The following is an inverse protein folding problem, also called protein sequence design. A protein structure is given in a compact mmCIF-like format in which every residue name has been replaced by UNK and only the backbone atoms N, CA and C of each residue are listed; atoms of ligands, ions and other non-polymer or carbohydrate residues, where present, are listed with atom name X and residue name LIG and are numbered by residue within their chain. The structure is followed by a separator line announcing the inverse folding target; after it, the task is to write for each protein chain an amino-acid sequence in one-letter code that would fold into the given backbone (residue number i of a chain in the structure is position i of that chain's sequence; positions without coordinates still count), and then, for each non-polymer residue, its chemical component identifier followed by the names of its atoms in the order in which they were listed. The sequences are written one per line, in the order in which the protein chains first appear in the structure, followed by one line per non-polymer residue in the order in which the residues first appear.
data_IF_298281537858
#
_entry.id   IF_298281537858
#
_cell.length_a   1.000
_cell.length_b   1.000
_cell.length_c   1.000
_cell.angle_alpha   90.00
_cell.angle_beta   90.00
_cell.angle_gamma   90.00
#
_symmetry.space_group_name_H-M   'P 1'
#
loop_
_entity.id
_entity.type
_entity.pdbx_description
1 polymer ?
#
# COMPACT_ATOMS: atom_id res chain seq x y z
N UNK A 1 -10.97 -9.59 -25.60
CA UNK A 1 -11.46 -8.73 -24.56
C UNK A 1 -12.05 -7.24 -25.12
N UNK A 2 -12.74 -6.83 -25.08
CA UNK A 2 -13.16 -5.56 -25.36
C UNK A 2 -12.82 -4.87 -24.72
N UNK A 3 -12.06 -3.56 -24.71
CA UNK A 3 -11.49 -2.75 -23.87
C UNK A 3 -12.24 -1.69 -23.22
N UNK A 4 -12.15 -1.81 -21.25
CA UNK A 4 -12.80 -1.16 -20.56
C UNK A 4 -13.79 -0.23 -21.34
N UNK A 5 -15.28 -0.17 -21.13
CA UNK A 5 -16.12 1.35 -21.69
C UNK A 5 -15.38 2.20 -21.01
N UNK A 6 -14.75 3.17 -22.31
CA UNK A 6 -14.77 4.43 -21.66
C UNK A 6 -16.06 5.18 -21.14
N UNK A 7 -16.11 6.03 -20.55
CA UNK A 7 -16.83 6.95 -19.87
C UNK A 7 -17.52 8.27 -20.53
N UNK A 8 -16.69 8.47 -22.03
CA UNK A 8 -15.98 8.95 -23.19
C UNK A 8 -16.32 11.01 -22.11
N UNK A 9 -15.57 10.89 -20.67
CA UNK A 9 -16.02 12.32 -20.04
C UNK A 9 -14.46 13.06 -20.61
N UNK A 10 -13.62 12.57 -21.89
CA UNK A 10 -12.40 13.36 -22.40
C UNK A 10 -11.14 12.92 -21.53
N UNK A 11 -11.00 11.55 -20.35
CA UNK A 11 -10.08 11.07 -20.16
C UNK A 11 -10.48 9.41 -20.16
N UNK A 12 -9.36 8.95 -20.63
CA UNK A 12 -8.89 7.69 -21.03
C UNK A 12 -9.06 6.80 -19.43
N UNK A 13 -9.97 5.88 -19.46
CA UNK A 13 -10.00 5.37 -17.98
C UNK A 13 -9.34 4.52 -17.63
N UNK A 14 -8.59 4.37 -16.71
CA UNK A 14 -7.64 3.39 -16.14
C UNK A 14 -7.70 2.26 -16.58
N UNK A 15 -6.81 1.29 -16.98
CA UNK A 15 -6.91 -0.40 -17.25
C UNK A 15 -6.36 -0.84 -15.96
N UNK A 16 -6.23 -2.30 -16.52
CA UNK A 16 -6.46 -3.27 -14.83
C UNK A 16 -4.87 -2.75 -14.20
N UNK A 17 -4.29 -2.25 -15.02
CA UNK A 17 -2.62 -2.71 -14.31
C UNK A 17 -2.37 -1.17 -14.09
N UNK A 18 -3.61 -0.54 -13.55
CA UNK A 18 -3.42 0.46 -12.96
C UNK A 18 -4.01 0.17 -11.18
N UNK A 19 -4.49 -0.90 -11.08
CA UNK A 19 -5.42 -1.44 -9.87
C UNK A 19 -4.75 -2.90 -9.38
N UNK A 20 -3.68 -3.42 -10.42
CA UNK A 20 -2.84 -4.54 -10.10
C UNK A 20 -1.34 -4.54 -10.35
N UNK A 21 -0.97 -5.73 -9.34
CA UNK A 21 0.45 -5.60 -9.34
C UNK A 21 1.10 -6.83 -8.91
N UNK A 22 2.24 -7.63 -9.59
CA UNK A 22 2.63 -8.79 -9.63
C UNK A 22 4.00 -8.76 -8.44
N UNK A 23 4.33 -7.60 -8.07
CA UNK A 23 5.12 -6.99 -7.52
C UNK A 23 5.13 -6.76 -5.72
N UNK A 24 3.74 -6.94 -5.25
CA UNK A 24 3.40 -6.46 -4.18
C UNK A 24 4.17 -7.82 -3.48
N UNK A 25 4.94 -7.21 -2.28
CA UNK A 25 5.92 -8.01 -1.18
C UNK A 25 6.49 -7.58 -0.32
N UNK A 26 6.27 -8.04 1.19
CA UNK A 26 6.20 -7.62 2.11
C UNK A 26 7.80 -8.12 2.48
N UNK A 27 8.66 -7.68 3.44
CA UNK A 27 9.94 -8.22 3.69
C UNK A 27 9.98 -9.35 5.13
N UNK A 28 10.60 -9.91 5.79
CA UNK A 28 10.61 -11.20 6.34
C UNK A 28 11.31 -10.88 6.92
N UNK A 29 12.27 -9.47 7.26
CA UNK A 29 12.78 -8.85 8.15
C UNK A 29 12.15 -7.37 8.58
N UNK A 30 11.94 -7.20 9.30
CA UNK A 30 12.10 -5.66 10.09
C UNK A 30 12.86 -4.54 9.65
N UNK A 31 12.73 -3.21 9.59
CA UNK A 31 14.17 -2.31 9.36
C UNK A 31 15.16 -2.18 10.18
N UNK A 32 15.32 -2.67 11.71
CA UNK A 32 16.35 -3.28 12.00
C UNK A 32 17.28 -4.69 11.95
N UNK A 33 16.57 -5.05 11.05
CA UNK A 33 17.52 -6.15 10.36
C UNK A 33 16.74 -7.43 11.05
N UNK A 34 16.24 -7.02 11.82
CA UNK A 34 15.63 -8.35 12.66
C UNK A 34 14.74 -9.38 12.09
N UNK A 35 14.04 -10.86 12.11
CA UNK A 35 12.99 -11.18 11.55
C UNK A 35 12.27 -11.24 12.19
N UNK A 36 10.76 -10.96 11.66
CA UNK A 36 9.45 -10.35 11.75
C UNK A 36 8.94 -11.87 12.62
N UNK A 37 8.49 -11.57 13.38
CA UNK A 37 7.81 -12.51 14.33
C UNK A 37 6.46 -13.21 13.12
N UNK A 38 6.20 -14.22 13.05
CA UNK A 38 4.81 -14.71 12.32
C UNK A 38 3.73 -14.46 13.57
N UNK A 39 2.69 -13.39 13.45
CA UNK A 39 1.77 -13.26 14.32
C UNK A 39 0.71 -14.34 14.74
N UNK A 40 0.81 -15.92 13.91
CA UNK A 40 -0.21 -17.13 14.06
C UNK A 40 1.11 -17.80 14.76
N UNK A 41 2.76 -17.01 15.21
CA UNK A 41 3.27 -17.95 16.33
C UNK A 41 3.20 -17.26 17.63
N UNK A 42 2.37 -17.93 18.58
CA UNK A 42 2.78 -17.03 19.94
C UNK A 42 4.00 -16.97 20.45
N UNK A 43 5.12 -18.13 20.49
CA UNK A 43 6.65 -18.10 21.34
C UNK A 43 7.14 -16.86 20.29
N UNK A 44 7.02 -16.56 19.49
CA UNK A 44 7.84 -15.38 18.38
C UNK A 44 6.95 -13.99 19.06
N UNK A 45 6.06 -14.01 18.88
CA UNK A 45 5.15 -12.98 19.34
C UNK A 45 5.45 -12.21 20.84
N UNK A 46 5.23 -13.37 21.54
CA UNK A 46 5.58 -13.14 23.02
C UNK A 46 6.85 -12.27 23.10
N UNK A 47 7.88 -12.89 22.50
CA UNK A 47 9.39 -12.46 22.64
C UNK A 47 9.59 -10.65 22.05
N UNK A 48 8.74 -10.77 20.36
CA UNK A 48 8.72 -9.24 20.12
C UNK A 48 7.58 -8.56 21.04
N UNK A 49 7.03 -8.74 22.22
CA UNK A 49 6.16 -7.89 22.97
C UNK A 49 6.83 -7.62 24.68
N UNK A 50 7.60 -8.32 24.43
CA UNK A 50 8.40 -8.76 26.04
C UNK A 50 9.74 -7.41 25.43
N UNK A 51 10.48 -7.99 24.46
CA UNK A 51 11.41 -7.09 23.96
C UNK A 51 10.93 -5.34 23.84
N UNK A 52 9.84 -5.02 24.01
CA UNK A 52 8.94 -3.70 23.09
C UNK A 52 8.63 -3.74 24.75
N UNK A 53 8.57 -4.19 25.65
CA UNK A 53 7.82 -3.85 26.76
C UNK A 53 6.75 -3.44 27.24
N UNK A 54 5.32 -3.98 26.32
CA UNK A 54 4.68 -4.21 25.78
C UNK A 54 3.49 -5.32 26.25
N UNK A 55 2.31 -5.00 27.51
CA UNK A 55 1.82 -5.52 28.04
C UNK A 55 0.63 -5.91 27.53
N UNK A 56 0.14 -7.90 26.92
CA UNK A 56 -0.94 -7.77 26.45
C UNK A 56 -2.12 -8.32 27.74
N UNK A 57 -2.96 -8.54 27.46
CA UNK A 57 -3.97 -8.97 28.01
C UNK A 57 -3.67 -10.50 27.49
N UNK A 58 -3.82 -11.60 28.69
CA UNK A 58 -3.61 -13.12 28.07
C UNK A 58 -4.80 -13.71 27.40
N UNK A 59 -5.13 -13.97 26.19
CA UNK A 59 -5.67 -14.33 25.67
C UNK A 59 -5.12 -15.45 24.96
N UNK A 60 -5.87 -17.17 24.96
CA UNK A 60 -5.31 -17.99 24.59
C UNK A 60 -5.30 -17.91 22.91
N UNK A 61 -5.71 -17.01 22.24
CA UNK A 61 -6.26 -17.00 20.56
C UNK A 61 -5.34 -17.21 19.64
N UNK A 62 -5.47 -17.90 19.04
CA UNK A 62 -4.87 -18.17 17.64
C UNK A 62 -5.32 -16.72 16.53
N UNK A 63 -4.10 -15.98 16.32
CA UNK A 63 -4.36 -14.72 15.69
C UNK A 63 -4.42 -14.61 14.18
N UNK A 64 -5.43 -13.89 13.32
CA UNK A 64 -5.24 -14.55 11.84
C UNK A 64 -4.50 -13.25 10.92
N UNK A 65 -4.35 -12.95 11.55
CA UNK A 65 -3.22 -11.33 11.09
C UNK A 65 -2.90 -10.49 11.93
N UNK A 66 -2.04 -9.30 11.60
CA UNK A 66 -1.28 -8.56 12.63
C UNK A 66 -2.37 -7.43 13.04
N UNK A 67 -4.01 -6.67 12.13
CA UNK A 67 -5.30 -6.32 12.45
C UNK A 67 -5.72 -7.52 14.00
N UNK A 68 -6.01 -8.90 13.24
CA UNK A 68 -6.73 -9.46 14.17
C UNK A 68 -5.66 -8.98 16.12
N UNK A 69 -4.68 -9.33 15.82
CA UNK A 69 -3.88 -8.99 16.81
C UNK A 69 -4.28 -7.86 17.78
N UNK A 70 -3.82 -6.73 16.80
CA UNK A 70 -4.00 -5.76 17.47
C UNK A 70 -5.57 -5.15 17.53
N UNK A 71 -6.53 -5.79 17.10
CA UNK A 71 -7.70 -5.80 18.19
C UNK A 71 -8.22 -6.42 18.81
N UNK A 72 -7.63 -7.43 18.95
CA UNK A 72 -7.96 -8.45 20.44
C UNK A 72 -6.92 -8.27 21.30
N UNK A 73 -5.76 -7.78 21.15
CA UNK A 73 -4.94 -7.76 22.22
C UNK A 73 -5.01 -6.74 23.53
N UNK A 74 -5.84 -5.84 22.93
CA UNK A 74 -6.74 -4.46 24.11
C UNK A 74 -5.05 -3.44 23.92
N UNK A 75 -4.05 -3.80 23.14
CA UNK A 75 -2.81 -2.71 23.48
C UNK A 75 -2.91 -1.06 23.07
N UNK A 76 -2.57 -0.45 23.00
CA UNK A 76 -2.66 1.28 22.61
C UNK A 76 -2.24 1.14 21.28
N UNK A 77 -2.87 2.05 20.49
CA UNK A 77 -2.19 2.41 19.07
C UNK A 77 -0.52 2.93 18.99
N UNK A 78 -0.55 3.31 20.21
CA UNK A 78 1.32 3.67 20.20
C UNK A 78 2.09 2.68 20.22
N UNK A 79 1.64 1.64 21.22
CA UNK A 79 2.45 0.47 21.56
C UNK A 79 1.91 -0.65 20.33
N UNK A 80 1.41 -0.57 19.29
CA UNK A 80 0.86 -1.42 18.35
C UNK A 80 1.91 -0.75 17.35
N UNK A 81 2.21 0.65 17.25
CA UNK A 81 2.95 1.29 16.18
C UNK A 81 4.05 1.36 16.41
N UNK A 82 4.72 0.74 17.83
CA UNK A 82 6.01 0.44 18.16
C UNK A 82 6.47 -0.98 17.69
N UNK A 83 5.63 -1.90 17.47
CA UNK A 83 5.69 -2.83 17.49
C UNK A 83 5.53 -3.91 16.20
N UNK A 84 4.27 -2.90 15.44
CA UNK A 84 4.50 -3.17 14.04
C UNK A 84 4.97 -3.60 12.81
N UNK A 85 6.50 -2.65 12.72
CA UNK A 85 7.38 -3.18 11.75
C UNK A 85 8.26 -4.72 12.52
N UNK A 86 8.01 -4.96 13.31
CA UNK A 86 8.64 -6.70 14.13
C UNK A 86 7.44 -7.86 13.94
N UNK A 87 6.40 -7.33 13.87
CA UNK A 87 5.58 -8.59 13.23
C UNK A 87 4.90 -8.93 11.79
N UNK A 88 4.53 -9.90 11.48
CA UNK A 88 4.03 -9.83 10.28
C UNK A 88 2.78 -10.67 9.66
N UNK A 89 2.18 -10.74 8.65
CA UNK A 89 0.83 -11.65 8.24
C UNK A 89 1.87 -12.98 8.05
N UNK A 90 0.78 -14.04 7.99
CA UNK A 90 0.99 -15.22 7.51
C UNK A 90 1.58 -14.99 5.79
N UNK A 91 0.47 -14.25 5.25
CA UNK A 91 1.15 -14.17 3.32
C UNK A 91 1.52 -12.98 3.86
N UNK A 92 2.84 -12.66 3.24
CA UNK A 92 3.78 -11.62 2.68
C UNK A 92 3.56 -11.01 1.04
N UNK A 93 2.84 -11.61 0.18
CA UNK A 93 2.55 -11.49 -1.25
C UNK A 93 1.11 -11.29 -1.43
N UNK A 94 1.47 -10.16 -2.07
CA UNK A 94 -0.17 -9.18 -2.98
C UNK A 94 -0.58 -8.04 -1.60
N UNK A 95 0.23 -8.35 -0.42
CA UNK A 95 -0.60 -7.14 0.32
C UNK A 95 -1.10 -6.02 0.20
N UNK A 96 -2.23 -5.43 0.40
CA UNK A 96 -2.53 -3.90 0.21
C UNK A 96 -2.48 -3.35 1.26
N UNK A 97 -1.45 -1.92 1.26
CA UNK A 97 -1.98 -1.00 1.71
C UNK A 97 -2.53 -0.27 2.04
N UNK A 98 -3.11 -0.24 3.36
CA UNK A 98 -4.72 0.67 3.70
C UNK A 98 -4.46 2.10 3.82
N UNK A 99 -3.25 2.58 3.67
CA UNK A 99 -3.19 3.87 4.07
C UNK A 99 -3.26 4.69 2.84
N UNK A 100 -2.81 3.29 1.83
CA UNK A 100 -2.41 4.60 0.31
C UNK A 100 -3.38 3.62 -1.05
N UNK A 101 -3.90 2.71 -0.54
CA UNK A 101 -4.68 1.83 -1.91
C UNK A 101 -5.96 2.77 -1.71
N UNK A 102 -6.13 2.85 -3.36
CA UNK A 102 -7.36 3.26 -4.18
C UNK A 102 -8.64 2.82 -3.49
N UNK A 103 -9.61 3.37 -3.46
CA UNK A 103 -11.30 3.18 -3.01
C UNK A 103 -11.41 1.57 -4.14
N UNK A 104 -11.21 1.75 -4.84
CA UNK A 104 -11.41 0.58 -5.82
C UNK A 104 -10.65 -0.99 -5.45
N UNK A 105 -9.46 -0.50 -4.92
CA UNK A 105 -8.21 -1.54 -5.15
C UNK A 105 -9.07 -2.29 -3.41
N UNK A 106 -9.08 -1.21 -2.48
CA UNK A 106 -10.28 -2.00 -1.40
C UNK A 106 -11.09 -2.19 -1.52
N UNK A 107 -12.01 -2.31 -2.34
CA UNK A 107 -13.44 -2.49 -2.53
C UNK A 107 -13.22 -4.11 -3.35
N UNK A 108 -12.53 -4.52 -4.11
CA UNK A 108 -11.50 -5.77 -4.39
C UNK A 108 -11.27 -6.14 -3.36
N UNK A 109 -10.65 -6.28 -2.25
CA UNK A 109 -10.10 -6.72 -1.30
C UNK A 109 -11.06 -7.41 -0.28
N UNK A 110 -12.07 -5.86 -0.36
CA UNK A 110 -13.28 -6.51 1.07
C UNK A 110 -14.21 -7.27 0.37
N UNK A 111 -14.61 -7.12 -0.68
CA UNK A 111 -15.67 -8.27 -1.83
C UNK A 111 -15.00 -9.58 -2.05
N UNK A 112 -13.85 -9.65 -2.41
CA UNK A 112 -12.92 -10.80 -2.12
C UNK A 112 -12.71 -11.58 -0.86
N UNK A 113 -12.98 -10.95 0.34
CA UNK A 113 -12.80 -11.28 1.27
C UNK A 113 -14.63 -11.93 1.76
N UNK A 114 -15.49 -11.60 1.08
CA UNK A 114 -16.95 -11.56 1.68
C UNK A 114 -17.55 -10.17 2.84
N UNK A 115 -16.94 -9.12 2.57
CA UNK A 115 -17.20 -8.10 3.65
C UNK A 115 -17.98 -6.93 2.87
N UNK A 116 -19.01 -6.66 3.18
CA UNK A 116 -19.68 -5.77 2.48
C UNK A 116 -18.76 -3.98 2.21
N UNK A 117 -18.66 -4.23 1.07
CA UNK A 117 -17.75 -2.90 0.40
C UNK A 117 -18.05 -1.19 0.66
N UNK A 118 -19.53 -1.46 1.08
CA UNK A 118 -20.06 0.22 1.79
C UNK A 118 -19.10 0.70 2.49
N UNK A 119 -18.65 -0.08 3.90
CA UNK A 119 -17.63 0.13 4.40
C UNK A 119 -15.99 0.55 3.80
N UNK A 120 -15.52 0.76 3.47
CA UNK A 120 -15.14 1.47 1.94
C UNK A 120 -14.63 2.84 1.90
N UNK A 121 -15.90 3.40 1.79
CA UNK A 121 -16.08 4.99 1.47
C UNK A 121 -15.35 5.54 2.89
N UNK A 122 -16.04 4.78 3.91
CA UNK A 122 -16.31 5.49 5.34
C UNK A 122 -14.16 5.28 5.55
N UNK A 123 -13.97 4.08 4.96
CA UNK A 123 -12.55 3.95 5.67
C UNK A 123 -11.82 4.82 4.89
N UNK A 124 -12.02 5.41 4.04
CA UNK A 124 -11.16 5.84 2.64
C UNK A 124 -11.49 7.84 3.25
N UNK A 125 -12.60 7.99 3.47
CA UNK A 125 -12.83 9.61 4.09
C UNK A 125 -12.45 9.47 5.28
N UNK A 126 -12.64 8.55 6.13
CA UNK A 126 -11.84 8.82 7.54
C UNK A 126 -9.86 9.02 7.14
N UNK A 127 -9.70 7.96 6.59
CA UNK A 127 -7.99 8.17 6.16
C UNK A 127 -7.81 9.78 5.63
N UNK A 128 -8.37 10.50 4.71
CA UNK A 128 -8.59 11.64 4.23
C UNK A 128 -8.44 12.78 4.90
N UNK A 129 -9.39 12.64 6.55
CA UNK A 129 -9.46 13.62 6.92
C UNK A 129 -8.37 13.75 8.41
N UNK A 130 -7.21 12.51 7.89
CA UNK A 130 -6.24 12.77 8.77
C UNK A 130 -5.23 13.56 8.40
N UNK A 131 -4.51 14.44 9.34
CA UNK A 131 -3.89 15.74 8.91
C UNK A 131 -2.80 15.44 9.20
N UNK A 132 -2.26 14.21 9.12
CA UNK A 132 -0.58 14.08 9.74
C UNK A 132 -0.16 12.91 8.63
N UNK A 133 1.24 12.04 8.60
CA UNK A 133 0.97 11.29 7.75
C UNK A 133 0.57 9.61 8.14
N UNK A 134 0.23 8.82 7.52
CA UNK A 134 -0.13 7.65 8.34
C UNK A 134 0.65 6.65 8.55
N UNK A 135 1.49 6.70 9.02
CA UNK A 135 2.54 5.42 9.23
C UNK A 135 2.46 4.47 9.73
N UNK A 136 1.64 4.08 10.33
CA UNK A 136 0.88 2.90 11.01
C UNK A 136 -0.43 2.45 10.74
N UNK A 137 -1.21 1.26 10.56
CA UNK A 137 -2.46 0.99 10.48
C UNK A 137 -3.33 0.75 11.80
N UNK A 138 -2.83 1.71 12.44
CA UNK A 138 -3.45 1.73 13.74
C UNK A 138 -4.92 2.15 14.32
N UNK A 139 -5.07 3.21 13.37
CA UNK A 139 -6.55 3.74 12.95
C UNK A 139 -7.45 3.34 12.46
N UNK A 140 -7.36 2.07 11.76
CA UNK A 140 -7.87 1.14 11.22
C UNK A 140 -9.43 1.02 12.05
N UNK A 141 -8.67 0.48 13.54
CA UNK A 141 -9.26 0.13 14.50
C UNK A 141 -10.69 1.34 14.92
N UNK A 142 -10.76 2.56 14.60
CA UNK A 142 -11.85 3.20 15.12
C UNK A 142 -12.74 3.07 13.43
N UNK A 143 -12.49 2.52 12.61
CA UNK A 143 -13.27 2.73 11.62
C UNK A 143 -14.34 0.87 11.03
N UNK A 144 -12.95 -0.29 11.63
CA UNK A 144 -13.54 -1.68 11.31
C UNK A 144 -14.23 -1.97 12.43
N UNK A 145 -14.62 -3.30 12.61
CA UNK A 145 -14.98 -4.18 13.46
C UNK A 145 -13.94 -5.40 13.49
N UNK A 146 -14.72 -5.75 14.27
CA UNK A 146 -13.72 -7.39 14.61
C UNK A 146 -13.86 -8.54 13.63
N UNK A 147 -15.23 -8.79 13.24
CA UNK A 147 -15.78 -9.58 12.68
C UNK A 147 -15.11 -9.20 10.80
N UNK A 148 -15.17 -7.92 10.26
CA UNK A 148 -14.76 -7.46 9.35
C UNK A 148 -13.06 -7.74 9.14
N UNK A 149 -12.25 -7.35 10.45
CA UNK A 149 -10.73 -7.56 10.63
C UNK A 149 -10.66 -9.28 10.39
N UNK A 150 -11.21 -10.28 11.07
CA UNK A 150 -11.28 -11.41 10.66
C UNK A 150 -10.88 -11.90 9.46
N UNK A 151 -12.00 -11.90 8.55
CA UNK A 151 -11.84 -11.90 7.02
C UNK A 151 -11.03 -11.35 6.22
N UNK A 152 -11.32 -9.66 6.63
CA UNK A 152 -9.65 -9.51 5.10
C UNK A 152 -8.29 -8.90 5.74
N UNK A 153 -8.31 -8.49 7.29
CA UNK A 153 -7.14 -8.38 7.83
C UNK A 153 -5.65 -8.58 7.20
N UNK A 154 -6.09 -10.07 7.05
CA UNK A 154 -4.71 -10.73 6.62
C UNK A 154 -4.07 -10.68 4.89
N UNK A 155 -5.33 -9.53 4.44
CA UNK A 155 -4.72 -9.16 3.31
C UNK A 155 -4.63 -7.54 3.31
N UNK A 156 -4.48 -6.52 4.38
CA UNK A 156 -4.07 -5.43 4.73
C UNK A 156 -2.62 -5.34 5.46
N UNK A 157 -1.78 -4.36 4.83
CA UNK A 157 -0.68 -3.78 5.61
C UNK A 157 -0.87 -2.15 5.82
N UNK A 158 0.21 -1.82 6.63
CA UNK A 158 0.48 -0.78 6.66
C UNK A 158 1.59 0.09 6.17
N UNK A 159 2.22 -0.70 5.12
CA UNK A 159 3.63 -0.44 4.53
C UNK A 159 3.69 -0.81 3.37
N UNK A 160 4.79 -0.10 2.51
CA UNK A 160 4.63 -0.29 0.83
C UNK A 160 6.21 -0.50 0.91
N UNK A 161 7.10 -1.79 0.10
CA UNK A 161 8.22 -1.94 -0.41
C UNK A 161 8.59 -1.40 -1.81
N UNK A 162 7.46 -1.87 -2.42
CA UNK A 162 7.51 -1.55 -4.01
C UNK A 162 6.93 -0.33 -4.17
N UNK A 163 7.51 0.38 -5.19
CA UNK A 163 6.94 1.80 -5.95
C UNK A 163 7.46 1.46 -7.63
N UNK A 164 6.26 1.97 -8.08
CA UNK A 164 6.67 2.69 -9.65
C UNK A 164 7.02 3.74 -9.91
N UNK A 165 7.73 4.15 -10.86
CA UNK A 165 8.14 5.39 -10.89
C UNK A 165 7.53 5.76 -12.76
N UNK A 166 7.13 6.31 -13.14
CA UNK A 166 6.97 7.01 -14.88
C UNK A 166 7.32 7.87 -15.00
N UNK A 167 8.90 8.03 -15.52
CA UNK A 167 9.94 9.32 -15.45
C UNK A 167 9.68 9.51 -16.94
N UNK A 168 9.69 10.72 -17.29
CA UNK A 168 9.66 11.38 -18.87
C UNK A 168 10.18 12.46 -18.82
N UNK A 169 11.66 12.08 -19.55
CA UNK A 169 12.54 13.41 -19.62
C UNK A 169 12.30 14.10 -20.90
N UNK A 170 12.76 15.10 -21.21
CA UNK A 170 12.97 16.36 -22.24
C UNK A 170 14.32 16.69 -22.32
N UNK A 171 14.94 16.68 -23.50
CA UNK A 171 16.39 17.05 -23.70
C UNK A 171 15.88 18.85 -23.39
N UNK A 172 17.11 19.39 -23.84
CA UNK A 172 17.40 20.82 -23.62
C UNK A 172 16.82 21.32 -25.11
N UNK A 173 16.06 22.74 -24.91
CA UNK A 173 15.22 23.21 -25.87
C UNK A 173 14.28 21.89 -26.95
N UNK A 174 13.75 20.66 -25.92
CA UNK A 174 12.76 20.32 -26.44
C UNK A 174 13.25 19.47 -27.21
N UNK A 175 15.00 18.76 -27.46
CA UNK A 175 15.15 17.92 -28.47
C UNK A 175 15.38 16.66 -27.55
N UNK A 176 15.20 15.82 -28.46
CA UNK A 176 14.76 14.41 -27.41
C UNK A 176 13.95 14.38 -26.19
N UNK A 177 13.18 13.01 -26.39
CA UNK A 177 12.10 12.54 -25.23
C UNK A 177 12.45 11.35 -24.90
N UNK A 178 12.76 11.13 -23.91
CA UNK A 178 12.36 9.53 -23.26
C UNK A 178 11.23 9.16 -22.45
N UNK A 179 10.49 8.26 -22.01
CA UNK A 179 10.12 7.77 -21.13
C UNK A 179 10.18 6.46 -20.79
N UNK A 180 10.25 6.41 -19.70
CA UNK A 180 10.83 4.96 -18.98
C UNK A 180 9.91 4.66 -17.53
N UNK A 181 9.39 3.34 -17.77
CA UNK A 181 8.18 2.84 -16.55
C UNK A 181 9.22 1.98 -15.26
N UNK A 182 9.56 2.26 -14.18
CA UNK A 182 10.29 1.41 -13.62
C UNK A 182 9.39 1.03 -11.98
N UNK A 183 9.54 0.00 -11.65
CA UNK A 183 9.20 -1.12 -10.20
C UNK A 183 11.07 -0.85 -9.70
N UNK A 184 10.42 -0.45 -8.65
CA UNK A 184 11.98 -0.52 -7.87
C UNK A 184 11.19 -1.24 -6.10
N UNK A 185 12.29 -2.43 -5.60
CA UNK A 185 11.93 -2.29 -4.04
C UNK A 185 12.68 -2.21 -3.41
N UNK A 186 12.30 -1.62 -2.44
CA UNK A 186 13.35 -1.17 -0.92
C UNK A 186 12.98 -1.86 -0.03
N UNK A 187 12.98 -3.52 0.16
CA UNK A 187 12.31 -4.42 0.87
C UNK A 187 13.84 -4.56 1.89
N UNK A 188 14.77 -4.49 1.07
CA UNK A 188 16.36 -4.53 1.63
C UNK A 188 17.28 -3.45 2.15
N UNK A 189 16.22 -1.83 2.44
CA UNK A 189 16.63 -1.26 2.52
C UNK A 189 17.46 -0.24 1.19
N UNK A 190 18.05 -0.86 0.40
CA UNK A 190 18.47 -0.01 -0.51
C UNK A 190 17.84 -0.65 -1.95
N UNK A 191 17.35 0.69 -2.90
CA UNK A 191 16.40 0.72 -4.06
C UNK A 191 16.76 -0.47 -5.00
N UNK A 192 16.26 -1.62 -5.51
CA UNK A 192 16.50 -2.47 -6.14
C UNK A 192 15.83 -2.31 -7.88
N UNK A 193 16.06 -2.07 -8.88
CA UNK A 193 14.95 -2.13 -9.65
C UNK A 193 14.93 -3.50 -10.47
N UNK A 194 13.35 -3.56 -10.50
CA UNK A 194 12.78 -5.42 -10.62
C UNK A 194 12.79 -5.03 -11.72
N UNK A 195 11.65 -4.04 -12.40
CA UNK A 195 11.52 -4.28 -13.60
C UNK A 195 11.55 -2.45 -14.40
N UNK A 196 11.59 -2.62 -15.73
CA UNK A 196 11.98 -1.50 -16.83
C UNK A 196 11.43 -1.59 -17.96
N UNK A 197 10.61 -0.94 -18.13
CA UNK A 197 9.90 -0.76 -19.76
C UNK A 197 10.07 0.83 -20.21
N UNK A 198 10.26 0.95 -21.58
CA UNK A 198 10.62 1.89 -22.53
C UNK A 198 9.21 2.25 -22.88
N UNK A 199 8.80 3.50 -22.66
CA UNK A 199 7.44 4.10 -22.80
C UNK A 199 7.46 5.01 -24.28
N UNK A 200 8.83 5.29 -24.56
CA UNK A 200 8.87 6.82 -25.25
C UNK A 200 7.93 6.74 -26.45
N UNK A 201 7.56 5.15 -27.29
CA UNK A 201 6.48 5.53 -28.26
C UNK A 201 5.39 5.51 -27.64
N UNK A 202 4.38 5.90 -26.51
CA UNK A 202 3.33 6.07 -25.76
C UNK A 202 3.12 7.62 -25.71
N UNK A 203 4.18 8.38 -25.96
CA UNK A 203 4.58 9.79 -26.07
C UNK A 203 4.67 10.08 -24.58
N UNK A 204 3.63 11.57 -24.61
CA UNK A 204 3.95 12.31 -23.46
C UNK A 204 2.87 11.48 -22.27
N UNK A 205 3.49 11.63 -20.53
CA UNK A 205 2.82 10.61 -19.62
C UNK A 205 1.26 11.66 -19.23
N UNK A 206 1.88 13.03 -19.39
CA UNK A 206 0.52 13.84 -18.80
C UNK A 206 -0.63 14.51 -19.83
N UNK A 207 -0.23 13.81 -21.05
CA UNK A 207 -0.87 14.39 -22.42
C UNK A 207 -0.81 15.41 -23.04
N UNK A 208 -1.43 15.83 -23.84
CA UNK A 208 -0.74 16.89 -24.72
C UNK A 208 -1.18 18.13 -24.08
N UNK A 209 -2.21 18.29 -22.98
CA UNK A 209 -2.34 19.47 -22.56
C UNK A 209 -1.40 19.93 -21.64
N UNK A 210 -1.03 19.17 -20.97
CA UNK A 210 0.15 19.69 -19.71
C UNK A 210 1.19 19.67 -20.68
N UNK A 211 1.88 19.19 -21.39
CA UNK A 211 2.86 19.21 -22.32
C UNK A 211 2.97 20.66 -23.17
N UNK A 212 1.81 21.38 -23.72
CA UNK A 212 1.62 22.19 -24.36
C UNK A 212 1.81 23.64 -23.02
N UNK A 213 1.16 23.42 -22.05
CA UNK A 213 1.34 24.67 -20.79
C UNK A 213 2.64 24.46 -20.43
N UNK A 214 3.72 23.47 -20.45
CA UNK A 214 4.32 23.40 -19.95
C UNK A 214 5.75 24.39 -20.78
N UNK A 215 5.82 24.10 -22.03
CA UNK A 215 6.37 24.88 -23.28
C UNK A 215 5.64 26.03 -23.36
N UNK A 216 4.95 26.46 -23.39
CA UNK A 216 3.98 27.76 -23.21
C UNK A 216 4.78 28.42 -21.47
N UNK A 217 4.87 27.78 -20.94
CA UNK A 217 5.41 28.16 -19.52
C UNK A 217 7.42 28.12 -19.96
N UNK A 218 7.43 28.09 -20.85
CA UNK A 218 9.55 28.13 -20.79
C UNK A 218 9.36 29.16 -21.90
N UNK A 219 8.93 29.70 -22.66
CA UNK A 219 8.54 30.56 -23.48
C UNK A 219 8.57 31.97 -23.40
N UNK A 220 8.24 32.09 -21.57
CA UNK A 220 8.30 33.76 -21.23
C UNK A 220 9.79 33.40 -20.48
N UNK A 221 10.16 34.66 -21.49
CA UNK A 221 11.70 35.25 -20.32
C UNK A 221 12.03 35.48 -19.10
#
# INVERSE_FOLDING_TARGET
MAPPADDQNGRLDPGILEYVTVYSHEPATATNGTARALVTNAGQLRTVLQNAGVTVRPGGATYTSVLDFYFQSGISSEDFARIEDQIRNPIIDGLVNVNTASAAVLACVFAGAGVDTNIVSTLVAYRQAQTGPLTSMSWVKDVLDLPTVRLAGRYLTGKTYQYSADIAAVGHYGRGYRRVKYIFDTSDGAPKVLYRQELTHMGWALGKQARDTLLLAKAIP
#
